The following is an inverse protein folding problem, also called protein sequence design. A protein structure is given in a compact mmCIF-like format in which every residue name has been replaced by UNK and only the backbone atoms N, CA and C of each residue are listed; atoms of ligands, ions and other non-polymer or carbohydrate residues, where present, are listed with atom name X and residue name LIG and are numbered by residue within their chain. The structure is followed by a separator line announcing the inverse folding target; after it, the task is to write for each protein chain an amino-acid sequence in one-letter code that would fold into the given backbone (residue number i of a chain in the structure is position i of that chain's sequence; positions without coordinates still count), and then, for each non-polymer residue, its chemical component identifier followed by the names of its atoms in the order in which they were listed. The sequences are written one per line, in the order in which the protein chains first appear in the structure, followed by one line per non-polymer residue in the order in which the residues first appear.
data_IF_407846712832
#
_entry.id   IF_407846712832
#
_cell.length_a   1.000
_cell.length_b   1.000
_cell.length_c   1.000
_cell.angle_alpha   90.00
_cell.angle_beta   90.00
_cell.angle_gamma   90.00
#
_symmetry.space_group_name_H-M   'P 1'
#
loop_
_entity.id
_entity.type
_entity.pdbx_description
1 polymer ?
#
# COMPACT_ATOMS: atom_id res chain seq x y z
N UNK A 1 -13.65 -10.75 18.11
CA UNK A 1 -13.53 -10.15 16.58
C UNK A 1 -13.15 -11.23 15.74
N UNK A 2 -13.32 -11.18 14.42
CA UNK A 2 -12.22 -12.39 13.49
C UNK A 2 -11.70 -11.12 12.33
N UNK A 3 -10.96 -10.79 11.94
CA UNK A 3 -9.99 -10.15 11.13
C UNK A 3 -9.27 -10.94 9.86
N UNK A 4 -10.08 -11.42 8.73
CA UNK A 4 -10.02 -12.06 7.44
C UNK A 4 -9.30 -11.30 6.57
N UNK A 5 -8.08 -11.58 6.37
CA UNK A 5 -7.42 -10.89 4.89
C UNK A 5 -7.28 -12.25 3.44
N UNK A 6 -7.97 -11.45 2.36
CA UNK A 6 -8.03 -12.17 1.19
C UNK A 6 -7.65 -11.78 0.01
N UNK A 7 -7.33 -12.08 -1.19
CA UNK A 7 -7.50 -11.27 -3.03
C UNK A 7 -8.73 -11.82 -2.78
N UNK A 8 -9.27 -10.20 -3.38
CA UNK A 8 -10.92 -10.96 -3.79
C UNK A 8 -11.12 -10.16 -4.81
N UNK A 9 -12.49 -9.85 -5.54
CA UNK A 9 -12.65 -9.33 -6.67
C UNK A 9 -13.20 -7.74 -5.98
N UNK A 10 -12.22 -6.80 -6.61
CA UNK A 10 -13.19 -5.33 -6.17
C UNK A 10 -14.82 -5.06 -6.44
N UNK A 11 -15.23 -5.61 -7.40
CA UNK A 11 -16.60 -5.26 -8.28
C UNK A 11 -17.28 -6.28 -7.36
N UNK A 12 -17.88 -5.19 -5.71
CA UNK A 12 -18.35 -5.59 -5.00
C UNK A 12 -19.10 -4.89 -4.36
N UNK A 13 -20.12 -4.75 -3.90
CA UNK A 13 -21.20 -3.55 -3.22
C UNK A 13 -20.25 -2.62 -2.12
N UNK A 14 -19.63 -3.84 -1.70
CA UNK A 14 -19.03 -3.23 -0.43
C UNK A 14 -17.82 -2.99 -0.46
N UNK A 15 -17.16 -3.45 -1.28
CA UNK A 15 -15.82 -2.70 -1.92
C UNK A 15 -16.06 -1.43 -2.15
N UNK A 16 -17.03 -1.27 -3.59
CA UNK A 16 -17.57 0.18 -3.69
C UNK A 16 -17.58 0.87 -2.72
N UNK A 17 -18.47 0.93 -1.57
CA UNK A 17 -18.60 1.76 -0.46
C UNK A 17 -17.09 2.16 -0.10
N UNK A 18 -16.06 0.98 0.43
CA UNK A 18 -14.82 1.72 0.54
C UNK A 18 -13.96 2.80 -0.55
N UNK A 19 -14.51 2.40 -1.50
CA UNK A 19 -13.67 3.06 -2.36
C UNK A 19 -13.93 4.52 -2.84
N UNK A 20 -15.50 4.68 -2.30
CA UNK A 20 -16.32 6.03 -2.80
C UNK A 20 -16.12 6.81 -1.27
N UNK A 21 -15.98 5.99 0.09
CA UNK A 21 -15.24 6.82 0.79
C UNK A 21 -13.86 7.19 0.64
N UNK A 22 -13.15 6.31 0.20
CA UNK A 22 -11.77 6.96 0.18
C UNK A 22 -11.93 8.03 -0.57
N UNK A 23 -12.09 8.16 -1.87
CA UNK A 23 -12.19 9.04 -2.73
C UNK A 23 -13.35 10.46 -2.09
N UNK A 24 -13.99 10.19 -1.62
CA UNK A 24 -14.62 11.47 -0.51
C UNK A 24 -13.85 11.86 0.52
N UNK A 25 -12.67 11.28 1.25
CA UNK A 25 -11.59 11.32 2.07
C UNK A 25 -10.39 12.28 1.26
N UNK A 26 -10.13 11.78 0.11
CA UNK A 26 -9.07 12.41 -0.28
C UNK A 26 -9.83 13.85 -0.77
N UNK A 27 -10.85 13.82 -1.44
CA UNK A 27 -11.64 15.24 -1.95
C UNK A 27 -11.37 16.31 -0.87
N UNK A 28 -11.63 16.10 0.10
CA UNK A 28 -11.70 17.23 0.93
C UNK A 28 -10.02 17.58 1.69
N UNK A 29 -8.97 16.76 0.87
CA UNK A 29 -7.59 16.69 0.94
C UNK A 29 -7.27 17.77 0.02
N UNK A 30 -7.66 17.48 -1.21
CA UNK A 30 -6.73 18.06 -2.57
C UNK A 30 -8.33 17.89 -3.25
N UNK A 31 -7.80 18.96 -5.05
CA UNK A 31 -8.53 19.64 -5.42
C UNK A 31 -8.36 18.28 -6.49
N UNK A 32 -9.29 18.36 -7.54
CA UNK A 32 -9.50 17.26 -8.54
C UNK A 32 -8.15 16.88 -9.46
N UNK A 33 -7.20 17.83 -9.42
CA UNK A 33 -6.06 17.80 -9.77
C UNK A 33 -4.98 17.02 -9.44
N UNK A 34 -5.36 16.99 -8.05
CA UNK A 34 -4.24 16.30 -7.21
C UNK A 34 -4.79 14.55 -6.48
N UNK A 35 -5.63 14.28 -7.73
CA UNK A 35 -6.42 12.68 -7.86
C UNK A 35 -6.06 12.34 -8.61
N UNK A 36 -4.73 10.89 -8.17
CA UNK A 36 -4.33 10.41 -9.19
C UNK A 36 -4.67 8.63 -8.55
N UNK A 37 -5.90 7.97 -7.74
CA UNK A 37 -6.64 7.07 -7.51
C UNK A 37 -6.75 6.79 -8.78
N UNK A 38 -7.18 5.15 -8.65
CA UNK A 38 -7.27 4.63 -10.03
C UNK A 38 -8.72 4.31 -9.45
N UNK A 39 -9.74 3.92 -10.65
CA UNK A 39 -10.45 3.64 -10.68
C UNK A 39 -11.28 1.98 -10.51
N UNK A 40 -12.42 1.97 -10.74
CA UNK A 40 -12.64 0.29 -10.77
C UNK A 40 -12.14 -0.70 -11.79
N UNK A 41 -12.48 -0.01 -13.13
CA UNK A 41 -11.97 -0.86 -13.88
C UNK A 41 -10.60 -0.91 -14.19
N UNK A 42 -9.94 -0.23 -13.54
CA UNK A 42 -7.76 -0.39 -13.67
C UNK A 42 -8.01 -1.41 -12.55
N UNK A 43 -8.50 -1.41 -11.94
CA UNK A 43 -8.31 -1.97 -10.33
C UNK A 43 -8.65 -3.72 -10.51
N UNK A 44 -9.35 -3.88 -11.54
CA UNK A 44 -9.36 -5.26 -12.34
C UNK A 44 -9.06 -6.25 -13.30
N UNK A 45 -7.73 -5.46 -13.51
CA UNK A 45 -7.19 -5.31 -14.60
C UNK A 45 -5.98 -6.72 -13.99
N UNK A 46 -5.81 -7.59 -14.46
CA UNK A 46 -4.54 -8.67 -14.58
C UNK A 46 -3.08 -8.38 -13.99
N UNK A 47 -2.90 -7.48 -14.29
CA UNK A 47 -1.70 -6.79 -13.28
C UNK A 47 -1.69 -6.25 -11.62
N UNK A 48 -3.18 -6.03 -11.49
CA UNK A 48 -3.56 -5.76 -10.05
C UNK A 48 -4.35 -7.11 -9.21
N UNK A 49 -3.61 -7.01 -7.89
CA UNK A 49 -4.04 -7.80 -6.66
C UNK A 49 -4.45 -6.88 -5.98
N UNK A 50 -5.98 -7.47 -5.75
CA UNK A 50 -6.49 -6.46 -4.94
C UNK A 50 -7.10 -7.34 -3.52
N UNK A 51 -6.81 -6.73 -2.16
CA UNK A 51 -7.18 -7.21 -1.03
C UNK A 51 -7.89 -6.49 -0.27
N UNK A 52 -9.00 -7.61 0.43
CA UNK A 52 -10.09 -7.43 0.92
C UNK A 52 -10.00 -7.52 2.35
N UNK A 53 -10.09 -6.50 2.94
CA UNK A 53 -9.77 -7.03 5.04
C UNK A 53 -11.44 -7.26 5.51
N UNK A 54 -11.67 -8.23 6.15
CA UNK A 54 -12.81 -8.61 6.42
C UNK A 54 -13.37 -8.20 7.80
N UNK A 55 -13.78 -7.42 8.45
CA UNK A 55 -13.81 -7.71 10.37
C UNK A 55 -15.55 -8.17 10.16
N UNK A 56 -15.29 -9.53 11.05
CA UNK A 56 -16.74 -10.47 11.39
C UNK A 56 -17.41 -10.37 10.06
N UNK A 57 -16.65 -10.31 8.78
CA UNK A 57 -17.26 -11.01 8.06
C UNK A 57 -17.59 -9.65 6.71
N UNK A 58 -17.90 -8.54 7.56
CA UNK A 58 -18.16 -7.18 6.82
C UNK A 58 -16.77 -6.56 6.22
N UNK A 59 -16.62 -5.92 4.78
CA UNK A 59 -15.26 -4.93 4.14
C UNK A 59 -15.18 -4.09 5.17
N UNK A 60 -14.24 -3.82 5.46
CA UNK A 60 -13.49 -2.98 6.82
C UNK A 60 -12.15 -2.14 6.21
N UNK A 61 -12.06 -2.68 5.54
CA UNK A 61 -10.66 -2.15 4.72
C UNK A 61 -10.10 -2.74 3.27
N UNK A 62 -9.01 -2.04 2.50
CA UNK A 62 -8.80 -2.67 1.33
C UNK A 62 -7.20 -2.30 1.19
N UNK A 63 -6.90 -3.10 -0.06
CA UNK A 63 -5.54 -2.60 -0.74
C UNK A 63 -4.88 -3.12 -1.77
N UNK A 64 -4.38 -2.54 -2.56
CA UNK A 64 -3.97 -3.35 -4.19
C UNK A 64 -2.88 -3.36 -4.32
N UNK A 65 -1.88 -3.89 -5.48
CA UNK A 65 -0.66 -4.17 -5.66
C UNK A 65 -0.35 -4.17 -7.12
N UNK A 66 -0.08 -3.45 -7.83
CA UNK A 66 0.24 -3.34 -9.37
C UNK A 66 1.61 -3.68 -9.60
N UNK A 67 1.73 -4.96 -10.33
CA UNK A 67 2.89 -5.65 -10.53
C UNK A 67 3.27 -4.96 -11.78
N UNK A 68 4.60 -4.22 -11.69
CA UNK A 68 5.50 -3.53 -13.04
C UNK A 68 5.99 -4.30 -13.49
N UNK A 69 6.77 -4.09 -14.76
CA UNK A 69 7.42 -4.92 -15.50
C UNK A 69 8.94 -5.14 -15.36
N UNK A 70 9.45 -4.34 -14.49
CA UNK A 70 10.67 -4.36 -14.53
C UNK A 70 11.19 -5.23 -12.88
N UNK A 71 10.04 -5.87 -12.70
CA UNK A 71 10.57 -6.57 -11.01
C UNK A 71 10.42 -6.08 -9.61
N UNK A 72 9.14 -4.53 -10.53
CA UNK A 72 8.88 -3.66 -9.08
C UNK A 72 7.42 -3.90 -9.02
N UNK A 73 6.94 -3.01 -7.54
CA UNK A 73 5.63 -2.85 -7.88
C UNK A 73 4.72 -1.74 -7.30
N UNK A 74 3.77 -1.33 -7.13
CA UNK A 74 3.36 -0.35 -6.20
C UNK A 74 2.66 -0.26 -5.50
N UNK A 75 1.95 -0.07 -4.61
CA UNK A 75 0.73 -0.24 -3.58
C UNK A 75 -0.30 0.86 -4.17
N UNK A 76 -1.38 0.57 -4.34
CA UNK A 76 -2.27 1.71 -4.57
C UNK A 76 -3.91 1.54 -3.18
N UNK A 77 -4.63 2.40 -3.49
CA UNK A 77 -6.02 2.46 -3.17
C UNK A 77 -6.01 1.30 -1.41
N UNK A 78 -4.78 1.31 -0.62
CA UNK A 78 -4.75 1.40 0.66
C UNK A 78 -6.00 2.35 1.33
N UNK A 79 -6.66 1.82 2.05
CA UNK A 79 -7.89 2.45 2.64
C UNK A 79 -8.49 1.56 3.95
N UNK A 80 -9.04 2.10 5.27
CA UNK A 80 -9.63 1.70 6.27
C UNK A 80 -10.81 2.46 6.31
N UNK A 81 -11.80 1.39 6.66
CA UNK A 81 -13.29 2.63 6.72
C UNK A 81 -13.05 3.18 8.65
N UNK A 82 -13.57 4.29 8.55
CA UNK A 82 -13.98 5.30 9.51
C UNK A 82 -13.96 4.17 11.06
N UNK A 83 -14.64 3.72 10.81
CA UNK A 83 -15.59 2.99 11.98
C UNK A 83 -14.54 1.65 12.50
N UNK A 84 -13.65 1.04 11.66
CA UNK A 84 -12.89 0.39 11.75
C UNK A 84 -11.34 0.93 12.52
N UNK A 85 -11.18 1.69 12.21
CA UNK A 85 -9.56 2.43 12.44
C UNK A 85 -9.36 2.53 14.39
N UNK A 86 -8.09 2.30 14.18
CA UNK A 86 -7.48 2.24 15.78
C UNK A 86 -7.51 0.58 15.72
N UNK A 87 -7.64 -0.33 15.14
CA UNK A 87 -7.60 -1.66 15.25
C UNK A 87 -6.00 -2.62 14.44
N UNK A 88 -5.59 -1.83 13.75
CA UNK A 88 -4.28 -2.19 13.15
C UNK A 88 -4.58 -2.91 12.13
N UNK A 89 -5.61 -2.65 11.48
CA UNK A 89 -5.92 -3.50 10.25
C UNK A 89 -5.55 -2.43 8.63
N UNK A 90 -4.95 -1.25 8.99
CA UNK A 90 -3.71 -0.92 7.80
C UNK A 90 -3.08 -1.56 7.88
N UNK A 91 -2.49 -2.30 8.91
CA UNK A 91 -1.14 -2.95 9.18
C UNK A 91 -1.09 -3.97 8.85
N UNK A 92 -1.83 -4.68 8.87
CA UNK A 92 -2.49 -6.02 8.34
C UNK A 92 -2.67 -6.32 7.10
N UNK A 93 -3.32 -5.20 6.26
CA UNK A 93 -2.95 -4.93 4.57
C UNK A 93 -1.71 -4.90 4.68
N UNK A 94 -0.71 -4.08 4.66
CA UNK A 94 0.67 -3.70 4.63
C UNK A 94 1.28 -5.31 4.70
N UNK A 95 1.21 -5.83 6.04
CA UNK A 95 1.92 -7.27 5.80
C UNK A 95 1.64 -8.11 4.27
N UNK A 96 0.11 -8.26 4.20
CA UNK A 96 0.02 -9.34 3.26
C UNK A 96 0.11 -8.49 1.98
N UNK A 97 0.00 -7.60 1.17
CA UNK A 97 0.55 -6.77 0.18
C UNK A 97 1.83 -6.68 0.32
N UNK A 98 2.85 -6.68 1.14
CA UNK A 98 4.39 -6.85 1.33
C UNK A 98 4.77 -8.42 0.98
N UNK A 99 4.20 -9.28 1.78
CA UNK A 99 4.01 -10.87 1.53
C UNK A 99 3.96 -11.13 -0.04
N UNK A 100 2.79 -10.73 -0.73
CA UNK A 100 2.64 -11.09 -2.22
C UNK A 100 4.11 -10.06 -2.94
N UNK A 101 4.27 -9.14 -2.55
CA UNK A 101 5.80 -8.50 -2.74
C UNK A 101 6.87 -9.80 -2.73
N UNK A 102 7.20 -9.74 -1.36
CA UNK A 102 8.68 -11.07 -1.54
C UNK A 102 8.12 -12.55 -1.99
N UNK A 103 7.10 -12.72 -2.12
CA UNK A 103 7.02 -14.33 -3.16
C UNK A 103 6.90 -13.79 -4.25
N UNK A 104 6.67 -12.84 -5.24
CA UNK A 104 6.92 -12.38 -6.39
C UNK A 104 8.31 -12.23 -6.50
N UNK A 105 9.33 -12.16 -5.81
CA UNK A 105 10.37 -11.75 -5.61
C UNK A 105 10.93 -9.97 -5.75
N UNK A 106 9.81 -9.78 -5.58
CA UNK A 106 10.05 -8.02 -5.74
C UNK A 106 11.23 -6.97 -5.41
N UNK A 107 11.92 -6.43 -6.08
CA UNK A 107 13.39 -5.30 -5.39
C UNK A 107 12.74 -3.88 -5.31
N UNK A 108 11.56 -3.52 -5.23
CA UNK A 108 10.77 -2.47 -4.52
C UNK A 108 9.57 -2.17 -4.62
N UNK A 109 9.13 -1.50 -3.63
CA UNK A 109 8.02 -1.20 -3.50
C UNK A 109 7.85 0.28 -4.40
N UNK A 110 6.68 1.08 -4.20
CA UNK A 110 6.64 2.26 -4.83
C UNK A 110 5.33 2.37 -4.11
N UNK A 111 5.04 3.63 -3.63
CA UNK A 111 3.70 4.24 -3.78
C UNK A 111 3.76 5.41 -4.23
N UNK A 112 2.48 6.10 -4.24
CA UNK A 112 1.91 7.80 -4.05
C UNK A 112 1.17 7.56 -3.07
N UNK A 113 1.26 8.74 -2.37
CA UNK A 113 0.47 9.38 -1.58
C UNK A 113 0.42 10.73 -1.36
N UNK A 114 -0.61 11.66 -0.60
CA UNK A 114 -0.78 12.80 -0.63
C UNK A 114 -0.05 13.24 0.79
N UNK A 115 0.78 14.41 0.64
CA UNK A 115 1.42 14.68 2.07
C UNK A 115 0.42 15.58 3.17
N UNK A 116 -0.88 15.62 2.94
CA UNK A 116 -1.50 16.01 4.02
C UNK A 116 -2.42 14.74 4.37
N UNK A 117 -2.17 13.48 3.73
CA UNK A 117 -2.18 12.31 4.42
C UNK A 117 -1.16 11.68 5.70
N UNK A 118 -1.06 12.43 6.86
CA UNK A 118 -0.27 12.37 7.71
C UNK A 118 0.05 11.07 8.32
N UNK A 119 -1.20 10.43 8.63
CA UNK A 119 -1.13 9.10 8.93
C UNK A 119 -0.56 8.09 8.18
N UNK A 120 -1.09 8.18 7.07
CA UNK A 120 -0.34 7.29 6.00
C UNK A 120 0.83 7.60 5.61
N UNK A 121 1.56 8.64 5.90
CA UNK A 121 2.70 8.86 5.52
C UNK A 121 3.52 8.60 6.76
N UNK A 122 3.25 8.76 8.00
CA UNK A 122 4.01 7.67 9.14
C UNK A 122 3.87 6.58 9.34
N UNK A 123 2.44 6.21 8.74
CA UNK A 123 2.64 4.11 8.51
C UNK A 123 3.71 3.75 7.94
N UNK A 124 3.77 4.56 6.83
CA UNK A 124 5.02 3.90 5.74
C UNK A 124 6.55 4.19 5.58
N UNK A 125 6.34 5.41 6.72
CA UNK A 125 7.71 5.71 6.79
C UNK A 125 8.45 4.73 8.18
N UNK A 126 7.10 4.18 8.69
CA UNK A 126 7.96 2.91 10.53
C UNK A 126 7.73 1.74 9.34
N UNK A 127 7.23 1.03 8.17
CA UNK A 127 7.40 0.33 7.53
C UNK A 127 8.57 0.45 6.66
N UNK A 128 9.13 1.07 7.22
CA UNK A 128 10.98 1.55 6.00
C UNK A 128 10.62 2.05 4.89
N UNK A 129 9.62 2.87 4.08
CA UNK A 129 9.20 3.35 3.25
C UNK A 129 9.97 4.97 3.59
N UNK A 130 10.81 5.33 2.57
CA UNK A 130 11.36 6.53 2.30
C UNK A 130 10.92 7.00 0.55
N UNK A 131 11.25 8.85 1.12
CA UNK A 131 10.89 9.78 0.18
C UNK A 131 11.42 9.42 -1.16
N UNK A 132 11.01 9.24 -2.64
CA UNK A 132 11.71 9.07 -3.42
C UNK A 132 11.15 10.18 -4.87
N UNK A 133 11.86 10.38 -6.18
CA UNK A 133 11.40 10.97 -6.98
C UNK A 133 10.14 10.19 -7.57
N UNK A 134 9.14 10.97 -8.51
CA UNK A 134 7.98 10.14 -9.33
C UNK A 134 8.98 9.14 -10.23
N UNK A 135 7.67 8.08 -9.86
CA UNK A 135 7.94 6.55 -10.87
C UNK A 135 6.83 6.31 -11.66
N UNK A 136 6.79 5.34 -12.49
CA UNK A 136 6.12 4.94 -13.48
C UNK A 136 5.69 5.95 -14.51
N UNK A 137 4.98 6.25 -14.75
CA UNK A 137 4.43 7.54 -15.67
C UNK A 137 3.86 8.34 -14.68
N UNK A 138 4.14 8.43 -13.84
CA UNK A 138 3.68 9.86 -13.27
C UNK A 138 5.25 11.21 -13.29
N UNK A 139 4.36 12.54 -12.55
CA UNK A 139 5.00 13.50 -13.25
C UNK A 139 4.78 13.79 -11.77
N UNK A 140 6.30 14.86 -11.43
CA UNK A 140 6.46 15.49 -10.09
C UNK A 140 5.21 16.79 -10.00
N UNK A 141 4.25 16.80 -8.92
CA UNK A 141 3.60 18.11 -8.90
C UNK A 141 3.37 18.09 -7.24
N UNK A 142 2.86 19.11 -7.10
CA UNK A 142 2.46 19.59 -5.33
C UNK A 142 1.64 18.91 -4.70
N UNK A 143 0.63 18.08 -4.94
CA UNK A 143 -0.05 16.96 -4.39
C UNK A 143 0.37 15.52 -4.31
N UNK A 144 1.57 15.21 -4.93
CA UNK A 144 1.48 13.88 -4.76
C UNK A 144 3.41 13.55 -3.68
N UNK A 145 3.20 12.47 -2.80
CA UNK A 145 4.44 12.18 -1.88
C UNK A 145 4.92 11.08 -2.48
N UNK A 146 6.23 11.24 -3.15
CA UNK A 146 6.45 9.36 -3.96
C UNK A 146 7.48 8.83 -3.13
N UNK A 147 7.00 7.67 -2.48
CA UNK A 147 8.05 6.81 -1.65
C UNK A 147 7.71 5.59 -2.50
N UNK A 148 9.12 5.03 -1.71
CA UNK A 148 10.06 3.54 -2.05
C UNK A 148 10.39 2.89 -1.07
N UNK A 149 10.23 1.36 -0.98
CA UNK A 149 10.94 0.81 -0.06
C UNK A 149 12.19 -0.36 -0.84
N UNK A 150 13.03 -0.63 -0.56
CA UNK A 150 14.13 -1.52 -1.03
C UNK A 150 13.58 -3.11 -0.38
N UNK A 151 12.98 -3.48 -1.34
CA UNK A 151 12.46 -5.37 -0.20
C UNK A 151 14.05 -5.99 -0.38
N UNK A 152 15.17 -5.65 -0.89
CA UNK A 152 15.95 -6.22 -0.48
C UNK A 152 17.15 -6.26 0.38
N UNK A 153 16.97 -4.91 0.80
CA UNK A 153 17.64 -4.63 2.36
C UNK A 153 17.17 -5.11 3.51
N UNK A 154 15.91 -5.41 3.48
CA UNK A 154 15.47 -6.55 4.44
C UNK A 154 16.09 -8.05 4.33
N UNK A 155 16.31 -8.98 3.38
CA UNK A 155 16.66 -9.88 3.43
C UNK A 155 18.23 -10.34 4.06
N UNK A 156 19.21 -9.27 4.76
CA UNK A 156 20.09 -8.97 4.90
C UNK A 156 20.32 -9.89 6.96
N UNK A 157 20.56 -11.02 6.67
CA UNK A 157 20.65 -11.81 8.04
C UNK A 157 21.94 -11.19 9.03
N UNK A 158 22.30 -10.70 9.99
CA UNK A 158 23.06 -10.25 10.51
C UNK A 158 24.06 -10.48 10.20
N UNK A 159 25.12 -10.41 9.55
CA UNK A 159 26.39 -11.21 9.53
C UNK A 159 27.18 -11.52 10.64
N UNK A 160 27.62 -12.49 10.54
CA UNK A 160 28.14 -12.76 11.87
C UNK A 160 28.91 -11.64 12.27
N UNK A 161 29.18 -11.33 13.62
CA UNK A 161 30.04 -10.90 13.99
C UNK A 161 31.52 -11.52 14.34
N UNK A 162 32.66 -11.34 13.25
CA UNK A 162 34.05 -11.40 13.21
C UNK A 162 34.46 -11.22 14.94
N UNK A 163 34.64 -12.24 15.43
CA UNK A 163 34.89 -12.02 16.75
C UNK A 163 36.59 -11.85 16.48
N UNK A 164 37.02 -10.55 17.10
CA UNK A 164 38.68 -10.69 16.39
C UNK A 164 38.84 -11.36 18.24
N UNK A 165 39.99 -12.81 17.52
CA UNK A 165 40.36 -13.15 18.07
C UNK A 165 41.93 -12.47 18.22
N UNK A 166 42.10 -12.01 19.50
CA UNK A 166 43.17 -11.24 19.87
C UNK A 166 44.32 -12.32 19.98
N UNK A 167 45.25 -12.26 18.98
CA UNK A 167 46.68 -12.70 19.86
C UNK A 167 47.06 -11.62 20.76
#
# INVERSE_FOLDING_TARGET
VSLVLAIESPDQAEVTALLDCSDAYMAELYPPEGNFAVDLHALMQHDISFVVARLDGRAAGCGAIKWLTDGTAELKRIFVADDARGRGIGGRIMDFLEKLAKDRNVKHLFLETGPLNTEAVLMYRTRGFSQCGPFADYEDNPYSLFMTRDMTAGATSPEPVKQRVAS
#
